data_IF_026176580723
#
_entry.id   IF_026176580723
#
_cell.length_a   1.000
_cell.length_b   1.000
_cell.length_c   1.000
_cell.angle_alpha   90.00
_cell.angle_beta   90.00
_cell.angle_gamma   90.00
#
_symmetry.space_group_name_H-M   'P 1'
#
loop_
_entity.id
_entity.type
_entity.pdbx_description
1 polymer ?
#
# COMPACT_ATOMS: atom_id res chain seq x y z
N UNK A 1 -8.30 41.51 -69.81
CA UNK A 1 -8.90 40.49 -69.44
C UNK A 1 -8.59 40.45 -67.92
N UNK A 2 -9.39 40.41 -67.05
CA UNK A 2 -9.57 41.22 -65.77
C UNK A 2 -9.79 40.07 -64.99
N UNK A 3 -9.26 39.99 -63.60
CA UNK A 3 -8.89 38.14 -62.62
C UNK A 3 -9.87 39.30 -61.49
N UNK A 4 -10.81 38.39 -61.00
CA UNK A 4 -11.35 38.96 -59.80
C UNK A 4 -10.69 38.47 -58.70
N UNK A 5 -9.94 39.59 -57.60
CA UNK A 5 -9.39 39.14 -56.28
C UNK A 5 -10.41 39.68 -55.32
N UNK A 6 -11.56 38.19 -55.14
CA UNK A 6 -12.41 37.81 -54.15
C UNK A 6 -11.94 36.80 -52.71
N UNK A 7 -11.18 37.23 -51.61
CA UNK A 7 -11.39 36.58 -50.82
C UNK A 7 -10.02 36.61 -49.60
N UNK A 8 -9.28 37.37 -49.59
CA UNK A 8 -8.36 38.06 -48.67
C UNK A 8 -8.72 38.68 -47.42
N UNK A 9 -9.99 39.39 -47.16
CA UNK A 9 -10.24 40.27 -46.30
C UNK A 9 -10.84 39.40 -44.86
N UNK A 10 -11.00 38.01 -44.50
CA UNK A 10 -11.88 37.41 -43.64
C UNK A 10 -10.79 36.53 -42.77
N UNK A 11 -8.90 36.93 -43.18
CA UNK A 11 -7.84 36.19 -41.93
C UNK A 11 -7.58 37.56 -41.67
N UNK A 12 -7.73 39.01 -41.69
CA UNK A 12 -7.06 40.00 -41.12
C UNK A 12 -7.45 40.23 -39.78
N UNK A 13 -8.82 40.12 -39.87
CA UNK A 13 -9.81 40.22 -37.92
C UNK A 13 -9.51 39.25 -36.63
N UNK A 14 -8.57 38.00 -37.51
CA UNK A 14 -8.38 36.53 -36.44
C UNK A 14 -7.09 36.82 -35.73
N UNK A 15 -6.15 37.37 -36.47
CA UNK A 15 -4.75 37.88 -35.93
C UNK A 15 -4.76 39.06 -35.40
N UNK A 16 -5.48 39.74 -34.59
CA UNK A 16 -5.47 40.82 -33.78
C UNK A 16 -5.90 40.34 -32.64
N UNK A 17 -7.02 39.74 -32.02
CA UNK A 17 -7.32 38.71 -31.27
C UNK A 17 -6.00 38.06 -30.62
N UNK A 18 -5.52 37.10 -31.27
CA UNK A 18 -4.31 36.30 -31.29
C UNK A 18 -3.42 37.10 -30.18
N UNK A 19 -3.08 38.17 -31.02
CA UNK A 19 -1.98 39.01 -29.69
C UNK A 19 -2.19 39.61 -28.37
N UNK A 20 -3.50 39.86 -28.48
CA UNK A 20 -4.17 40.18 -27.28
C UNK A 20 -4.27 38.97 -26.16
N UNK A 21 -4.34 38.09 -26.93
CA UNK A 21 -4.30 37.06 -25.77
C UNK A 21 -3.26 35.91 -25.57
N UNK A 22 -2.22 36.69 -26.51
CA UNK A 22 -1.24 35.95 -26.62
C UNK A 22 -0.30 35.86 -25.31
N UNK A 23 -0.16 37.33 -25.12
CA UNK A 23 0.71 37.50 -23.75
C UNK A 23 0.06 37.17 -22.49
N UNK A 24 -1.26 36.80 -22.39
CA UNK A 24 -2.05 36.25 -21.18
C UNK A 24 -1.61 35.00 -21.14
N UNK A 25 -1.63 33.84 -22.22
CA UNK A 25 -1.53 32.41 -22.53
C UNK A 25 0.16 32.11 -21.86
N UNK A 26 1.37 33.27 -22.69
CA UNK A 26 2.54 33.28 -22.26
C UNK A 26 2.32 33.00 -20.73
N UNK A 27 2.24 34.10 -20.14
CA UNK A 27 1.97 34.47 -18.72
C UNK A 27 1.77 33.07 -17.79
N UNK A 28 0.93 32.45 -18.13
CA UNK A 28 0.37 31.18 -17.24
C UNK A 28 1.11 30.39 -18.19
N UNK A 29 1.45 29.88 -19.28
CA UNK A 29 2.18 28.92 -19.16
C UNK A 29 3.92 28.78 -18.58
N UNK A 30 4.32 30.33 -18.26
CA UNK A 30 5.55 30.39 -17.30
C UNK A 30 5.16 30.18 -16.42
N UNK A 31 3.95 30.36 -15.45
CA UNK A 31 3.18 29.99 -14.44
C UNK A 31 3.62 28.71 -14.12
N UNK A 32 3.29 27.75 -14.90
CA UNK A 32 2.94 26.90 -14.76
C UNK A 32 4.14 26.19 -15.17
N UNK A 33 5.11 26.26 -15.94
CA UNK A 33 6.98 25.97 -16.25
C UNK A 33 7.58 26.17 -14.59
N UNK A 34 6.95 27.06 -14.00
CA UNK A 34 7.54 28.04 -12.62
C UNK A 34 6.86 26.96 -11.78
N UNK A 35 5.74 26.37 -11.57
CA UNK A 35 5.55 25.39 -10.58
C UNK A 35 5.39 23.88 -10.92
N UNK A 36 5.80 23.41 -12.28
CA UNK A 36 6.08 22.47 -12.34
C UNK A 36 8.06 22.04 -12.28
N UNK A 37 8.58 23.41 -12.66
CA UNK A 37 10.23 23.30 -11.97
C UNK A 37 10.03 23.08 -10.21
N UNK A 38 9.18 24.01 -9.66
CA UNK A 38 9.57 23.79 -8.29
C UNK A 38 8.61 22.40 -7.71
N UNK A 39 8.53 21.16 -8.75
CA UNK A 39 8.10 19.93 -8.02
C UNK A 39 6.43 20.01 -7.59
N UNK A 40 5.56 20.95 -7.77
CA UNK A 40 4.46 21.10 -7.06
C UNK A 40 3.36 20.23 -7.49
N UNK A 41 3.92 19.47 -8.45
CA UNK A 41 2.87 18.20 -9.73
C UNK A 41 3.04 16.83 -8.63
N UNK A 42 4.78 17.47 -8.22
CA UNK A 42 5.07 15.91 -7.74
C UNK A 42 4.39 15.82 -6.47
N UNK A 43 3.04 15.46 -6.00
CA UNK A 43 2.06 14.99 -5.28
C UNK A 43 2.60 13.42 -4.81
N UNK A 44 3.20 12.40 -5.85
CA UNK A 44 3.55 10.68 -4.97
C UNK A 44 4.47 11.22 -3.69
N UNK A 45 5.29 11.78 -3.76
CA UNK A 45 6.23 12.14 -2.85
C UNK A 45 6.04 12.34 -1.58
N UNK A 46 4.98 13.14 -1.60
CA UNK A 46 4.19 13.75 -0.40
C UNK A 46 3.03 13.24 0.39
N UNK A 47 2.65 11.89 -0.37
CA UNK A 47 1.74 11.35 0.63
C UNK A 47 1.80 10.48 1.81
N UNK A 48 1.27 11.24 3.03
CA UNK A 48 1.53 11.37 4.13
C UNK A 48 1.49 9.87 4.50
N UNK A 49 2.37 8.74 5.34
CA UNK A 49 2.20 7.72 5.79
C UNK A 49 0.80 7.75 6.35
N UNK A 50 -0.09 6.39 5.81
CA UNK A 50 -1.56 6.47 6.31
C UNK A 50 -2.10 4.98 6.21
N UNK A 51 -3.02 4.79 7.29
CA UNK A 51 -3.50 3.46 7.40
C UNK A 51 -5.13 3.62 7.54
N UNK A 52 -5.97 2.87 6.66
CA UNK A 52 -7.27 2.85 7.02
C UNK A 52 -8.52 2.04 6.89
N UNK A 53 -9.23 1.76 7.53
CA UNK A 53 -9.99 0.92 7.89
C UNK A 53 -11.31 1.36 7.07
N UNK A 54 -12.04 0.58 6.34
CA UNK A 54 -13.64 1.19 5.70
C UNK A 54 -14.95 1.45 6.77
N UNK A 55 -14.70 0.21 7.41
CA UNK A 55 -15.75 0.09 8.38
C UNK A 55 -15.32 0.72 10.01
N UNK A 56 -14.29 1.69 9.77
CA UNK A 56 -13.89 2.45 11.39
C UNK A 56 -14.15 1.61 12.35
N UNK A 57 -13.90 0.32 12.43
CA UNK A 57 -14.52 -0.50 13.48
C UNK A 57 -13.30 -0.79 13.86
N UNK A 58 -11.85 -0.61 13.58
CA UNK A 58 -10.81 -0.81 13.82
C UNK A 58 -10.00 0.60 13.11
N UNK A 59 -9.03 1.57 14.70
CA UNK A 59 -8.75 2.74 13.54
C UNK A 59 -7.19 2.30 14.13
N UNK A 60 -6.64 2.63 12.69
CA UNK A 60 -5.28 2.46 12.45
C UNK A 60 -4.58 4.29 12.38
N UNK A 61 -3.41 3.76 13.28
CA UNK A 61 -2.92 5.23 13.90
C UNK A 61 -1.04 5.41 13.21
N UNK A 62 -0.61 4.19 12.71
CA UNK A 62 0.77 4.28 12.48
C UNK A 62 0.83 2.61 11.81
N UNK A 63 1.76 2.63 10.74
CA UNK A 63 2.35 1.52 10.07
C UNK A 63 3.66 1.85 9.65
N UNK A 64 4.41 1.17 9.92
CA UNK A 64 5.54 0.83 9.19
C UNK A 64 6.35 -0.56 8.43
N UNK A 65 6.35 0.16 7.20
CA UNK A 65 7.23 -1.15 6.44
C UNK A 65 8.58 -1.48 6.26
N UNK A 66 9.18 -2.37 5.92
CA UNK A 66 10.43 -2.40 6.04
C UNK A 66 11.04 -3.20 5.36
N UNK A 67 12.16 -2.52 4.57
CA UNK A 67 12.79 -3.47 3.27
C UNK A 67 14.17 -4.34 4.30
N UNK A 68 14.17 -5.26 3.99
CA UNK A 68 15.05 -6.30 4.15
C UNK A 68 15.60 -7.27 2.87
N UNK A 69 16.47 -7.90 3.16
CA UNK A 69 17.15 -9.11 1.92
C UNK A 69 17.30 -10.10 3.14
N UNK A 70 17.04 -11.02 2.51
CA UNK A 70 17.27 -12.45 2.62
C UNK A 70 18.50 -13.27 1.89
N UNK A 71 19.01 -13.60 2.23
CA UNK A 71 20.36 -14.44 1.52
C UNK A 71 20.69 -16.19 2.02
N UNK A 72 20.59 -16.90 0.22
CA UNK A 72 19.85 -18.21 0.26
C UNK A 72 21.80 -18.49 -0.28
N UNK A 73 22.36 -19.42 0.60
CA UNK A 73 23.60 -20.12 -0.01
C UNK A 73 23.34 -21.79 -0.50
N UNK A 74 23.48 -21.84 -2.25
CA UNK A 74 23.60 -23.04 -2.47
C UNK A 74 24.69 -23.52 -3.17
N UNK A 75 24.73 -24.88 -2.60
CA UNK A 75 26.06 -25.49 -3.27
C UNK A 75 25.37 -26.27 -4.16
N UNK A 76 26.39 -25.74 -4.96
CA UNK A 76 26.31 -26.81 -6.23
C UNK A 76 27.74 -27.27 -7.09
N UNK A 77 27.68 -27.98 -8.19
CA UNK A 77 28.74 -28.46 -8.87
C UNK A 77 29.59 -27.70 -9.16
N UNK A 78 29.52 -26.13 -9.11
CA UNK A 78 30.14 -24.99 -9.54
C UNK A 78 30.97 -24.49 -8.19
N UNK A 79 30.49 -24.83 -6.93
CA UNK A 79 30.66 -23.88 -6.26
C UNK A 79 29.79 -23.54 -5.50
N UNK A 80 30.10 -22.75 -3.87
CA UNK A 80 28.88 -22.01 -3.44
C UNK A 80 28.25 -20.98 -4.16
N UNK A 81 27.22 -20.79 -4.24
CA UNK A 81 26.55 -19.44 -5.44
C UNK A 81 25.54 -19.11 -4.07
N UNK A 82 25.54 -17.51 -3.80
CA UNK A 82 24.75 -16.86 -2.93
C UNK A 82 23.98 -15.74 -3.48
N UNK A 83 22.32 -16.47 -3.76
CA UNK A 83 21.34 -15.96 -3.69
C UNK A 83 20.47 -14.73 -2.83
N UNK A 84 20.41 -13.65 -3.36
CA UNK A 84 19.75 -12.40 -2.49
C UNK A 84 18.78 -11.93 -2.98
N UNK A 85 17.87 -12.24 -2.37
CA UNK A 85 16.55 -12.13 -2.24
C UNK A 85 15.83 -11.16 -1.28
N UNK A 86 15.40 -9.59 -2.15
CA UNK A 86 14.88 -8.77 -0.97
C UNK A 86 13.75 -8.42 -1.03
N UNK A 87 13.48 -8.61 0.17
CA UNK A 87 11.87 -8.44 0.41
C UNK A 87 11.53 -7.11 1.31
N UNK A 88 9.78 -6.77 1.57
CA UNK A 88 9.53 -6.02 2.23
C UNK A 88 8.42 -6.65 3.25
N UNK A 89 8.32 -5.94 4.43
CA UNK A 89 7.80 -6.57 5.50
C UNK A 89 7.24 -5.59 6.23
N UNK A 90 5.99 -5.89 6.97
CA UNK A 90 5.09 -4.84 7.70
C UNK A 90 5.58 -5.17 8.95
N UNK A 91 6.86 -4.25 8.98
CA UNK A 91 7.55 -4.37 10.48
C UNK A 91 6.41 -4.07 12.12
N UNK A 92 5.88 -3.03 11.77
CA UNK A 92 4.53 -2.89 13.05
C UNK A 92 3.31 -2.17 12.40
N UNK A 93 2.75 -2.73 12.87
CA UNK A 93 1.29 -1.58 12.54
C UNK A 93 0.45 -1.35 14.33
N UNK A 94 -0.23 -0.01 14.20
CA UNK A 94 -0.74 0.34 15.95
C UNK A 94 -2.28 0.46 15.38
N UNK A 95 -2.95 -0.44 15.68
CA UNK A 95 -4.62 -0.33 15.83
C UNK A 95 -4.79 0.29 16.76
N UNK A 96 -6.25 0.30 17.26
CA UNK A 96 -7.41 0.89 18.22
C UNK A 96 -8.86 0.10 17.54
N UNK A 97 -8.99 -0.29 18.76
CA UNK A 97 -10.52 -1.16 18.54
C UNK A 97 -11.57 -0.27 18.96
N UNK A 98 -12.24 -0.34 18.09
CA UNK A 98 -13.70 0.40 18.35
C UNK A 98 -14.73 -0.84 17.76
N UNK A 99 -14.72 -1.71 18.04
CA UNK A 99 -15.86 -2.62 18.22
C UNK A 99 -16.85 -2.66 19.29
N UNK A 100 -16.66 -1.80 20.24
CA UNK A 100 -17.15 -1.99 21.92
C UNK A 100 -17.32 -3.06 21.94
N UNK A 101 -16.38 -4.03 21.79
CA UNK A 101 -16.72 -5.52 22.13
C UNK A 101 -14.92 -5.92 21.87
N UNK A 102 -14.20 -6.86 23.13
CA UNK A 102 -13.32 -7.42 23.06
C UNK A 102 -12.78 -8.11 21.86
N UNK A 103 -11.98 -8.09 20.96
CA UNK A 103 -10.95 -8.81 19.86
C UNK A 103 -10.11 -9.59 20.42
N UNK A 104 -10.17 -10.55 19.59
CA UNK A 104 -8.73 -11.26 19.74
C UNK A 104 -7.94 -11.21 18.04
N UNK A 105 -6.96 -10.84 18.38
CA UNK A 105 -6.44 -10.71 16.36
C UNK A 105 -5.64 -12.47 16.26
N UNK A 106 -5.82 -12.96 15.21
CA UNK A 106 -5.43 -14.38 14.79
C UNK A 106 -4.34 -14.22 13.55
N UNK A 107 -4.23 -13.06 12.75
CA UNK A 107 -3.22 -13.21 11.75
C UNK A 107 -3.43 -11.68 11.20
N UNK A 108 -2.21 -11.38 10.66
CA UNK A 108 -2.37 -9.99 9.46
C UNK A 108 -1.36 -9.72 8.62
N UNK A 109 -1.68 -9.63 7.44
CA UNK A 109 -1.18 -10.02 6.06
C UNK A 109 -0.94 -8.54 5.34
N UNK A 110 -0.10 -8.38 4.53
CA UNK A 110 -0.16 -7.12 3.49
C UNK A 110 0.09 -7.88 2.08
N UNK A 111 -0.38 -6.67 1.38
CA UNK A 111 -0.48 -7.59 -0.32
C UNK A 111 -1.57 -6.24 -0.68
N UNK A 112 -0.78 -5.96 -2.21
CA UNK A 112 -1.62 -4.90 -3.10
C UNK A 112 -1.94 -5.84 -4.12
N UNK A 113 -2.00 -7.06 -4.04
CA UNK A 113 -2.93 -7.73 -4.79
C UNK A 113 -4.70 -7.87 -4.66
N UNK A 114 -5.62 -7.22 -5.76
CA UNK A 114 -6.93 -7.62 -5.28
C UNK A 114 -7.46 -8.42 -4.61
N UNK A 115 -8.39 -8.35 -3.62
CA UNK A 115 -9.16 -9.50 -2.86
C UNK A 115 -9.72 -10.84 -3.72
N UNK A 116 -9.34 -11.85 -3.27
CA UNK A 116 -10.28 -13.05 -4.03
C UNK A 116 -12.04 -12.86 -3.36
N UNK A 117 -12.51 -12.73 -4.23
CA UNK A 117 -14.11 -12.62 -4.09
C UNK A 117 -14.54 -13.68 -3.51
N UNK A 118 -13.94 -14.77 -2.78
CA UNK A 118 -14.40 -16.12 -2.32
C UNK A 118 -14.22 -16.06 -0.55
N UNK A 119 -12.51 -15.68 -0.39
CA UNK A 119 -12.06 -15.90 0.41
C UNK A 119 -11.94 -14.75 0.91
N UNK A 120 -12.13 -13.51 0.99
CA UNK A 120 -11.45 -11.99 0.93
C UNK A 120 -10.15 -11.47 1.46
N UNK A 121 -8.99 -12.79 1.14
CA UNK A 121 -7.60 -12.96 1.29
C UNK A 121 -7.16 -12.51 -0.44
N UNK A 122 -5.93 -12.24 -0.32
CA UNK A 122 -5.16 -11.90 -1.18
C UNK A 122 -5.29 -13.23 -2.37
N UNK A 123 -5.40 -12.87 -3.76
CA UNK A 123 -5.03 -14.02 -4.44
C UNK A 123 -4.14 -15.56 -4.51
N UNK A 124 -3.04 -14.92 -4.51
CA UNK A 124 -1.95 -15.91 -3.38
C UNK A 124 -2.25 -16.90 -1.98
N UNK A 125 -3.42 -15.79 -1.46
CA UNK A 125 -3.71 -17.20 -0.47
C UNK A 125 -5.24 -17.83 -0.52
N UNK A 126 -5.83 -17.87 -1.46
CA UNK A 126 -6.91 -18.69 -1.97
C UNK A 126 -7.19 -19.72 -1.22
N UNK A 127 -6.03 -20.37 -1.02
CA UNK A 127 -6.23 -21.77 -0.08
C UNK A 127 -6.15 -21.86 0.93
N UNK A 128 -6.04 -20.64 1.60
CA UNK A 128 -5.85 -20.50 3.19
C UNK A 128 -7.60 -20.00 4.06
N UNK A 129 -7.57 -20.55 5.02
CA UNK A 129 -8.82 -20.26 5.47
C UNK A 129 -8.50 -19.33 6.73
N UNK A 130 -9.06 -18.35 6.76
CA UNK A 130 -9.22 -17.29 8.30
C UNK A 130 -9.27 -18.06 9.52
N UNK A 131 -8.00 -18.28 10.33
CA UNK A 131 -8.11 -19.42 11.20
C UNK A 131 -7.69 -18.62 12.40
N UNK A 132 -8.20 -18.57 13.94
CA UNK A 132 -7.17 -17.59 15.04
C UNK A 132 -6.43 -19.24 15.45
N UNK A 133 -6.17 -20.75 15.10
CA UNK A 133 -5.94 -21.68 16.29
C UNK A 133 -4.56 -22.24 15.10
N UNK A 134 -4.52 -21.26 14.05
CA UNK A 134 -3.32 -21.64 13.47
C UNK A 134 -2.94 -23.47 12.60
N UNK A 135 -4.23 -24.05 12.30
CA UNK A 135 -4.39 -25.27 12.13
C UNK A 135 -4.42 -25.19 10.69
N UNK A 136 -4.31 -24.72 9.71
CA UNK A 136 -4.22 -25.02 8.71
C UNK A 136 -3.12 -24.39 7.31
N UNK A 137 -1.70 -24.41 7.44
CA UNK A 137 -1.10 -23.99 6.90
C UNK A 137 -0.65 -22.71 6.50
N UNK A 138 -1.67 -21.23 7.45
CA UNK A 138 -1.67 -20.46 7.49
C UNK A 138 -0.12 -19.42 8.11
N UNK A 139 1.16 -19.22 8.07
CA UNK A 139 2.00 -18.75 8.78
C UNK A 139 1.52 -17.84 9.71
N UNK A 140 1.46 -18.68 10.93
CA UNK A 140 0.70 -17.67 12.05
C UNK A 140 1.84 -17.04 12.52
N UNK A 141 1.67 -15.71 11.88
CA UNK A 141 3.08 -14.46 12.94
C UNK A 141 2.22 -14.87 14.74
N UNK A 142 2.45 -14.89 15.27
CA UNK A 142 2.02 -15.20 16.44
C UNK A 142 2.54 -13.28 17.04
N UNK A 143 1.15 -12.88 17.26
CA UNK A 143 1.04 -11.77 17.32
C UNK A 143 1.96 -10.86 19.04
N UNK A 144 3.25 -10.94 19.25
CA UNK A 144 4.27 -11.18 20.20
C UNK A 144 3.94 -10.01 21.16
N UNK A 145 3.30 -9.25 21.26
CA UNK A 145 3.20 -8.82 22.46
C UNK A 145 1.77 -8.59 22.44
N UNK A 146 0.46 -8.64 22.14
CA UNK A 146 -0.58 -8.89 22.64
C UNK A 146 -1.77 -9.39 21.56
N UNK A 147 -2.61 -10.09 21.58
CA UNK A 147 -3.53 -11.18 20.82
C UNK A 147 -4.78 -10.36 20.84
N UNK A 148 -5.10 -9.95 22.07
CA UNK A 148 -6.65 -9.43 22.62
C UNK A 148 -6.04 -8.33 23.14
N UNK A 149 -7.52 -7.20 22.25
CA UNK A 149 -7.99 -6.09 22.50
C UNK A 149 -8.91 -5.97 23.20
N UNK A 150 -9.02 -4.70 23.81
CA UNK A 150 -10.66 -4.56 25.07
C UNK A 150 -10.80 -3.31 24.15
N UNK A 151 -12.22 -2.99 24.38
CA UNK A 151 -12.92 -2.18 23.33
C UNK A 151 -12.18 -0.71 23.73
N UNK A 152 -11.96 0.03 22.66
CA UNK A 152 -10.90 1.21 22.64
C UNK A 152 -9.45 1.51 23.47
N UNK A 153 -8.92 -0.03 23.39
CA UNK A 153 -7.70 -0.38 23.59
C UNK A 153 -7.08 -0.59 22.13
N UNK A 154 -5.73 0.51 22.62
CA UNK A 154 -4.52 0.61 21.16
C UNK A 154 -3.60 -0.29 21.81
N UNK A 155 -3.33 -0.82 20.75
CA UNK A 155 -2.16 -1.73 20.37
C UNK A 155 -1.16 -1.70 19.44
N UNK A 156 0.15 -1.94 19.52
CA UNK A 156 1.45 -2.13 18.37
C UNK A 156 1.72 -3.29 18.23
N UNK A 157 1.26 -4.57 16.92
CA UNK A 157 1.23 -5.32 16.83
C UNK A 157 2.76 -5.41 16.16
N UNK A 158 3.72 -6.11 16.43
CA UNK A 158 5.53 -6.11 15.53
C UNK A 158 5.69 -7.23 14.94
N UNK A 159 5.72 -7.62 13.88
CA UNK A 159 5.83 -8.43 13.03
C UNK A 159 7.85 -9.02 13.68
N UNK A 160 8.35 -9.49 15.14
CA UNK A 160 9.70 -10.23 14.96
C UNK A 160 9.44 -11.35 14.22
N UNK A 161 10.52 -11.44 13.21
CA UNK A 161 11.53 -12.06 12.53
C UNK A 161 11.12 -13.55 12.79
N UNK A 162 9.97 -14.28 11.65
CA UNK A 162 10.17 -15.22 11.76
C UNK A 162 9.57 -14.94 9.90
N UNK A 163 9.77 -16.02 9.18
CA UNK A 163 10.40 -15.78 7.49
C UNK A 163 8.77 -14.38 7.61
N UNK A 164 9.17 -12.79 7.31
CA UNK A 164 7.94 -11.86 8.00
C UNK A 164 6.90 -11.92 6.82
N UNK A 165 5.67 -11.11 6.98
CA UNK A 165 4.84 -11.20 6.48
C UNK A 165 5.13 -9.91 5.19
N UNK A 166 5.30 -10.77 4.32
CA UNK A 166 6.10 -10.31 2.91
C UNK A 166 5.05 -9.57 2.13
N UNK A 167 4.80 -8.42 2.21
CA UNK A 167 4.15 -7.82 1.77
C UNK A 167 4.49 -7.49 0.13
N UNK A 168 3.04 -7.94 -0.66
CA UNK A 168 3.02 -8.46 -1.72
C UNK A 168 2.95 -7.54 -2.81
N UNK A 169 3.76 -6.94 -4.07
CA UNK A 169 2.79 -5.91 -5.13
C UNK A 169 2.12 -6.39 -5.50
N UNK A 170 1.34 -5.35 -6.55
CA UNK A 170 0.50 -5.84 -7.45
C UNK A 170 0.43 -6.90 -8.36
N UNK A 171 1.08 -7.50 -8.70
CA UNK A 171 1.53 -8.78 -9.61
C UNK A 171 1.58 -9.52 -8.19
N UNK A 172 1.20 -9.77 -7.17
CA UNK A 172 1.39 -10.74 -6.15
C UNK A 172 2.79 -11.54 -5.89
N UNK A 173 4.05 -10.67 -6.30
CA UNK A 173 5.42 -10.83 -5.92
C UNK A 173 6.43 -10.48 -4.49
N UNK A 174 7.16 -10.71 -4.15
CA UNK A 174 7.81 -10.42 -2.85
C UNK A 174 9.06 -9.75 -3.77
N UNK A 175 8.71 -8.47 -3.86
CA UNK A 175 9.77 -7.68 -4.61
C UNK A 175 10.19 -6.35 -3.50
N UNK A 176 11.78 -6.59 -2.96
CA UNK A 176 11.98 -5.50 -2.21
C UNK A 176 11.85 -4.21 -2.41
N UNK A 177 10.91 -3.18 -2.24
CA UNK A 177 10.77 -2.35 -2.26
C UNK A 177 11.54 -1.43 -2.07
N UNK A 178 12.52 -0.43 -1.87
CA UNK A 178 14.06 0.14 -2.34
C UNK A 178 13.36 0.91 -0.69
N UNK A 179 14.02 1.16 0.13
CA UNK A 179 14.30 2.48 1.13
C UNK A 179 14.08 3.78 0.31
N UNK A 180 13.14 4.53 1.14
CA UNK A 180 12.42 6.11 1.06
C UNK A 180 11.70 5.44 0.22
N UNK A 181 11.01 4.36 -1.05
CA UNK A 181 9.66 4.19 -1.61
C UNK A 181 8.49 4.21 -0.63
N UNK A 182 7.24 4.49 -1.64
CA UNK A 182 5.99 4.50 -0.56
C UNK A 182 5.91 2.53 -1.13
N UNK A 183 5.40 2.27 -0.32
CA UNK A 183 4.88 1.09 -0.37
C UNK A 183 3.15 1.19 -0.23
N UNK A 184 2.17 0.96 -1.24
CA UNK A 184 0.99 1.46 -1.50
C UNK A 184 0.19 -0.31 -1.71
N UNK A 185 -1.09 -0.47 -0.33
CA UNK A 185 -0.99 -1.78 -0.32
C UNK A 185 -2.38 -1.98 0.68
N UNK A 186 -2.69 -3.28 0.40
CA UNK A 186 -3.68 -3.50 1.90
C UNK A 186 -3.50 -4.60 2.59
N UNK A 187 -3.91 -4.42 4.09
CA UNK A 187 -3.27 -4.84 4.96
C UNK A 187 -4.57 -5.98 5.37
N UNK A 188 -4.89 -7.19 5.51
CA UNK A 188 -5.82 -8.04 5.98
C UNK A 188 -5.19 -8.49 7.58
N UNK A 189 -6.71 -8.12 8.41
CA UNK A 189 -6.64 -8.32 9.72
C UNK A 189 -7.29 -9.54 10.21
N UNK A 190 -7.20 -10.18 10.56
CA UNK A 190 -8.11 -11.79 10.66
C UNK A 190 -8.09 -11.72 12.52
N UNK A 191 -9.30 -11.78 12.82
CA UNK A 191 -9.82 -11.35 14.62
C UNK A 191 -11.02 -12.20 14.16
N UNK A 192 -11.15 -12.51 15.60
CA UNK A 192 -12.57 -12.96 16.10
C UNK A 192 -13.07 -11.90 17.60
N UNK A 193 -14.10 -12.38 17.82
CA UNK A 193 -14.70 -11.64 18.88
C UNK A 193 -14.41 -12.37 20.45
N UNK A 194 -14.26 -12.07 21.87
CA UNK A 194 -14.26 -12.99 22.85
C UNK A 194 -15.80 -14.09 22.73
N UNK A 195 -15.13 -14.67 22.95
CA UNK A 195 -15.86 -16.00 23.38
C UNK A 195 -16.68 -17.01 21.53
N UNK A 196 -16.06 -15.96 20.78
CA UNK A 196 -16.30 -17.41 19.08
C UNK A 196 -15.42 -18.28 19.32
N UNK A 197 -15.79 -19.56 18.54
CA UNK A 197 -14.95 -20.47 18.70
C UNK A 197 -13.64 -20.12 17.85
N UNK A 198 -12.71 -20.93 18.20
CA UNK A 198 -11.28 -19.87 17.12
C UNK A 198 -11.38 -20.37 15.99
N UNK A 199 -11.75 -21.41 15.29
CA UNK A 199 -11.76 -22.26 14.06
C UNK A 199 -12.89 -21.42 13.17
N UNK A 200 -13.79 -21.51 13.64
CA UNK A 200 -15.34 -21.14 12.74
C UNK A 200 -15.58 -19.74 12.55
N UNK A 201 -14.90 -18.79 13.66
CA UNK A 201 -15.82 -17.55 13.88
C UNK A 201 -14.43 -16.41 13.27
N UNK A 202 -13.34 -16.79 12.55
CA UNK A 202 -12.35 -16.03 12.28
C UNK A 202 -12.99 -14.90 11.32
N UNK A 203 -12.96 -13.40 11.39
CA UNK A 203 -13.23 -12.54 10.38
C UNK A 203 -11.72 -11.88 9.88
N UNK A 204 -12.02 -11.46 8.44
CA UNK A 204 -11.64 -10.53 7.64
C UNK A 204 -11.70 -8.99 7.95
N UNK A 205 -10.86 -8.07 8.50
CA UNK A 205 -11.16 -6.80 8.09
C UNK A 205 -10.64 -6.64 7.11
N UNK A 206 -10.37 -5.50 6.53
CA UNK A 206 -9.52 -5.30 5.15
C UNK A 206 -9.34 -4.07 5.16
N UNK A 207 -7.92 -3.18 5.33
CA UNK A 207 -7.94 -1.49 5.03
C UNK A 207 -6.34 -1.68 4.16
N UNK A 208 -6.91 -0.41 3.53
CA UNK A 208 -5.67 0.36 2.77
C UNK A 208 -4.36 0.94 3.67
N UNK A 209 -2.86 0.44 3.17
CA UNK A 209 -1.82 0.87 3.86
C UNK A 209 -1.56 1.78 2.73
N UNK A 210 -0.69 3.03 2.89
CA UNK A 210 0.39 3.51 2.63
C UNK A 210 1.57 4.10 3.25
N UNK A 211 2.48 3.48 2.85
CA UNK A 211 3.70 3.86 4.16
C UNK A 211 5.18 4.03 3.62
N UNK A 212 6.14 4.40 3.86
CA UNK A 212 7.10 4.66 3.68
C UNK A 212 8.38 3.70 3.94
N UNK A 213 8.77 3.03 2.92
CA UNK A 213 9.40 1.60 3.51
C UNK A 213 11.00 2.46 3.85
N UNK A 214 11.05 1.79 5.66
CA UNK A 214 12.39 2.01 5.73
C UNK A 214 13.51 1.15 5.67
N UNK A 215 14.17 1.22 6.09
CA UNK A 215 15.58 0.30 6.44
C UNK A 215 14.87 -0.62 7.43
N UNK A 216 15.00 -2.00 7.48
CA UNK A 216 15.21 -2.98 8.15
C UNK A 216 16.05 -2.90 9.49
N UNK A 217 15.74 -2.78 10.70
CA UNK A 217 16.82 -3.13 11.77
C UNK A 217 16.96 -4.49 12.01
#
# INVERSE_FOLDING_TARGET
MKIPHSGLKKAQAASEFLFTYGWAVLVVALVLIGLAWMGVFNITSQVPDSCSFPLQTLDCKDARVSSGQSTISIIGPGGPETVVTPFTILESITVQNKFGKSIRLCDITCSAEPPNAYTGLPGTMSNLRADCKGSGGSIHVPVINKDRLLPEEQATISSSVVPGIECLDAAGRTGGYSVNTKYAGKVYIQYSFDGDSPIEAARILMGDIVATVQSGK
#
